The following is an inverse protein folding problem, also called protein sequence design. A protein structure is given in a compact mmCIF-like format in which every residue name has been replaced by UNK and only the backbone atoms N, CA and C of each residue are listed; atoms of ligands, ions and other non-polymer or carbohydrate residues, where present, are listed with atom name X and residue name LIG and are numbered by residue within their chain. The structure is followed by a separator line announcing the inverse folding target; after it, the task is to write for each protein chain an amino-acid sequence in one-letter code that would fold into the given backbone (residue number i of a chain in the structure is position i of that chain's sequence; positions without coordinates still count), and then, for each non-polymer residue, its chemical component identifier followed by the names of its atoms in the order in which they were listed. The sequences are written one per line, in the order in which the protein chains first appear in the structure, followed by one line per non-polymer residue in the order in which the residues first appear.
data_IF_825020736579
#
_entry.id   IF_825020736579
#
_cell.length_a   1.000
_cell.length_b   1.000
_cell.length_c   1.000
_cell.angle_alpha   90.00
_cell.angle_beta   90.00
_cell.angle_gamma   90.00
#
_symmetry.space_group_name_H-M   'P 1'
#
loop_
_entity.id
_entity.type
_entity.pdbx_description
1 polymer ?
#
# COMPACT_ATOMS: atom_id res chain seq x y z
N UNK A 1 9.74 12.02 -13.06
CA UNK A 1 10.68 12.31 -13.50
C UNK A 1 11.89 13.05 -11.52
N UNK A 2 10.70 13.72 -11.12
CA UNK A 2 10.91 14.36 -10.04
C UNK A 2 11.66 13.26 -8.63
N UNK A 3 10.89 12.14 -8.76
CA UNK A 3 11.35 11.34 -7.62
C UNK A 3 12.65 10.45 -8.39
N UNK A 4 13.08 10.21 -9.04
CA UNK A 4 14.62 9.42 -9.52
C UNK A 4 15.77 11.04 -8.88
N UNK A 5 15.28 12.09 -9.33
CA UNK A 5 16.44 13.47 -9.28
C UNK A 5 16.61 13.08 -7.58
N UNK A 6 15.19 13.30 -6.84
CA UNK A 6 15.33 12.82 -5.39
C UNK A 6 16.25 12.18 -4.53
N UNK A 7 16.21 11.14 -5.12
CA UNK A 7 16.68 9.81 -4.62
C UNK A 7 18.45 9.73 -5.11
N UNK A 8 18.78 10.46 -6.25
CA UNK A 8 19.97 10.62 -6.24
C UNK A 8 20.52 11.66 -6.03
N UNK A 9 19.75 13.09 -5.59
CA UNK A 9 20.48 13.84 -4.81
C UNK A 9 20.59 13.60 -3.21
N UNK A 10 19.71 12.18 -2.78
CA UNK A 10 19.84 11.92 -1.54
C UNK A 10 21.08 10.77 -1.43
N UNK A 11 21.78 10.20 -2.53
CA UNK A 11 22.34 9.54 -2.49
C UNK A 11 24.16 10.15 -2.98
N UNK A 12 23.72 11.22 -3.27
CA UNK A 12 24.72 11.50 -3.17
C UNK A 12 25.52 12.14 -2.02
N UNK A 13 26.87 11.37 -2.03
CA UNK A 13 27.98 11.67 -0.51
C UNK A 13 28.51 13.48 -0.53
N UNK A 14 28.54 13.71 -1.75
CA UNK A 14 29.09 15.22 -1.54
C UNK A 14 27.93 16.32 -1.16
N UNK A 15 26.68 16.04 -0.89
CA UNK A 15 25.71 16.92 -0.62
C UNK A 15 25.67 17.29 0.85
N UNK A 16 25.69 18.41 1.21
CA UNK A 16 25.72 18.59 3.00
C UNK A 16 24.71 18.13 3.38
N UNK A 17 24.28 17.85 4.57
CA UNK A 17 23.60 17.29 5.26
C UNK A 17 22.04 18.18 5.41
N UNK A 18 22.16 19.48 5.60
CA UNK A 18 21.34 20.44 5.96
C UNK A 18 20.57 20.92 4.20
N UNK A 19 21.38 20.14 3.33
CA UNK A 19 20.70 20.67 2.05
C UNK A 19 19.50 19.50 1.97
N UNK A 20 20.60 18.22 2.00
CA UNK A 20 19.03 17.25 2.35
C UNK A 20 17.98 16.96 3.22
N UNK A 21 18.29 17.64 4.35
CA UNK A 21 17.86 17.68 5.37
C UNK A 21 16.46 18.71 4.47
N UNK A 22 16.77 20.05 4.38
CA UNK A 22 15.65 20.77 2.90
C UNK A 22 14.90 19.86 1.70
N UNK A 23 15.82 19.23 1.54
CA UNK A 23 14.77 18.08 0.45
C UNK A 23 13.96 17.41 1.08
N UNK A 24 14.07 16.61 1.95
CA UNK A 24 13.15 15.77 2.93
C UNK A 24 12.23 16.10 3.84
N UNK A 25 12.56 17.71 4.22
CA UNK A 25 11.01 18.16 4.82
C UNK A 25 10.53 19.02 3.64
N UNK A 26 10.73 19.22 2.49
CA UNK A 26 9.98 20.13 1.44
C UNK A 26 9.24 18.80 0.99
N UNK A 27 9.85 17.03 0.88
CA UNK A 27 9.19 16.03 0.48
C UNK A 27 7.67 15.57 1.42
N UNK A 28 8.22 15.39 2.84
CA UNK A 28 7.29 16.00 3.57
C UNK A 28 5.91 16.56 3.51
N UNK A 29 5.71 17.79 3.01
CA UNK A 29 4.77 18.64 2.88
C UNK A 29 4.90 19.97 3.36
N UNK A 30 4.06 21.07 3.62
CA UNK A 30 3.97 22.03 3.88
C UNK A 30 4.08 21.98 5.50
N UNK A 31 3.66 21.38 6.39
CA UNK A 31 3.67 21.52 8.06
C UNK A 31 4.27 20.05 8.37
N UNK A 32 5.87 20.08 8.37
CA UNK A 32 6.97 18.63 9.07
C UNK A 32 6.60 19.22 10.55
N UNK A 33 6.59 17.90 11.40
CA UNK A 33 6.28 18.05 12.97
C UNK A 33 8.16 18.30 13.32
N UNK A 34 8.25 19.01 14.32
CA UNK A 34 9.66 18.88 14.33
C UNK A 34 9.87 17.45 14.86
N UNK A 35 9.23 16.32 15.34
CA UNK A 35 9.83 14.65 15.84
C UNK A 35 10.18 14.72 14.45
N UNK A 36 9.80 14.35 12.88
CA UNK A 36 9.93 13.94 11.70
C UNK A 36 11.39 14.79 11.22
N UNK A 37 11.58 16.19 11.85
CA UNK A 37 12.72 17.24 11.38
C UNK A 37 13.95 16.30 12.17
N UNK A 38 13.87 15.58 13.53
CA UNK A 38 14.89 15.38 14.51
C UNK A 38 15.06 13.81 13.68
N UNK A 39 13.88 12.94 13.36
CA UNK A 39 14.34 11.61 12.88
C UNK A 39 15.05 11.60 11.41
N UNK A 40 14.69 13.08 10.49
CA UNK A 40 15.88 12.98 9.37
C UNK A 40 16.86 13.24 9.55
N UNK A 41 17.46 14.06 10.51
CA UNK A 41 18.94 14.40 11.18
C UNK A 41 19.60 13.28 11.20
N UNK A 42 18.91 12.53 12.26
CA UNK A 42 19.97 11.41 12.60
C UNK A 42 19.64 10.33 11.75
N UNK A 43 19.10 10.64 11.29
CA UNK A 43 18.89 9.42 9.64
C UNK A 43 20.28 9.68 8.57
N UNK A 44 20.00 10.79 8.71
CA UNK A 44 21.32 11.97 7.69
C UNK A 44 22.68 11.71 8.58
N UNK A 45 22.83 12.09 9.32
CA UNK A 45 24.27 12.04 10.71
C UNK A 45 24.36 10.88 10.47
N UNK A 46 23.94 9.77 10.92
CA UNK A 46 24.31 8.00 10.53
C UNK A 46 24.62 8.20 8.68
N UNK A 47 24.41 8.55 8.17
CA UNK A 47 24.26 7.97 6.48
C UNK A 47 23.39 6.63 6.26
N UNK A 48 22.34 6.65 6.47
CA UNK A 48 21.53 5.81 6.36
C UNK A 48 20.00 6.06 5.75
N UNK A 49 20.35 6.95 4.44
CA UNK A 49 19.20 7.77 3.66
C UNK A 49 18.80 6.59 2.73
N UNK A 50 19.40 6.03 2.46
CA UNK A 50 19.27 4.54 1.52
C UNK A 50 18.36 3.84 1.95
N UNK A 51 18.19 4.03 3.56
CA UNK A 51 17.18 2.90 4.04
C UNK A 51 15.81 4.21 4.31
N UNK A 52 15.86 5.04 4.07
CA UNK A 52 14.42 5.93 4.47
C UNK A 52 13.01 5.33 3.81
N UNK A 53 12.92 4.67 2.44
CA UNK A 53 12.00 4.02 1.68
C UNK A 53 11.89 2.79 2.65
N UNK A 54 12.76 2.04 3.23
CA UNK A 54 12.10 0.81 4.12
C UNK A 54 11.83 1.63 5.27
N UNK A 55 12.19 2.25 5.65
CA UNK A 55 11.85 2.76 7.36
C UNK A 55 10.37 3.86 7.04
N UNK A 56 10.17 4.26 6.34
CA UNK A 56 8.96 4.41 5.27
C UNK A 56 7.57 3.52 5.36
N UNK A 57 7.94 2.43 4.78
CA UNK A 57 7.05 1.13 4.79
C UNK A 57 7.01 1.07 6.16
N UNK A 58 7.88 0.44 6.86
CA UNK A 58 7.81 0.26 8.50
C UNK A 58 6.72 0.62 9.32
N UNK A 59 7.22 1.92 8.97
CA UNK A 59 6.21 3.23 9.79
C UNK A 59 4.43 2.88 9.68
N UNK A 60 4.31 2.80 8.30
CA UNK A 60 3.00 3.08 7.87
C UNK A 60 2.57 1.58 8.03
N UNK A 61 3.33 0.51 8.08
CA UNK A 61 2.76 -0.47 8.59
C UNK A 61 2.41 -0.65 10.42
N UNK A 62 3.49 -0.44 10.98
CA UNK A 62 3.16 -0.22 12.37
C UNK A 62 2.20 0.52 12.63
N UNK A 63 2.04 1.73 12.05
CA UNK A 63 1.13 3.01 12.21
C UNK A 63 -0.35 2.25 12.06
N UNK A 64 -0.81 1.69 11.19
CA UNK A 64 -1.75 0.88 10.39
C UNK A 64 -2.50 -0.13 11.99
N UNK A 65 -1.20 -1.07 12.48
CA UNK A 65 -1.20 -1.87 13.18
C UNK A 65 -1.95 -0.94 14.59
N UNK A 66 -0.86 -0.18 15.07
CA UNK A 66 -1.35 0.71 16.39
C UNK A 66 -2.80 1.32 15.95
N UNK A 67 -3.54 2.20 15.00
CA UNK A 67 -4.48 2.20 14.56
C UNK A 67 -5.50 1.53 14.28
N UNK A 68 -5.37 0.10 14.39
CA UNK A 68 -6.18 -1.28 13.92
C UNK A 68 -7.15 -0.94 12.51
N UNK A 69 -6.03 -0.30 11.58
CA UNK A 69 -6.76 -0.15 10.00
C UNK A 69 -6.08 -1.40 9.88
N UNK A 70 -7.08 -1.74 9.05
CA UNK A 70 -6.95 -3.27 7.55
C UNK A 70 -7.11 -2.98 6.42
N UNK A 71 -6.27 -2.98 5.90
CA UNK A 71 -5.90 -2.42 4.34
C UNK A 71 -7.16 -3.30 3.08
N UNK A 72 -8.19 -3.51 3.01
CA UNK A 72 -9.08 -3.87 2.12
C UNK A 72 -9.21 -3.94 0.54
N UNK A 73 -8.55 -4.71 -0.28
CA UNK A 73 -8.28 -4.74 -1.67
C UNK A 73 -9.07 -5.56 -2.25
N UNK A 74 -10.24 -4.86 -2.97
CA UNK A 74 -11.40 -5.39 -4.07
C UNK A 74 -11.32 -4.94 -5.15
N UNK A 75 -11.33 -6.56 -5.81
CA UNK A 75 -10.99 -6.62 -7.51
C UNK A 75 -12.21 -6.84 -7.64
N UNK A 76 -13.10 -6.68 -8.97
CA UNK A 76 -13.88 -6.72 -9.90
C UNK A 76 -13.29 -6.44 -11.30
N UNK A 77 -14.41 -6.97 -12.06
CA UNK A 77 -14.05 -7.06 -13.52
C UNK A 77 -15.02 -5.96 -14.36
N UNK A 78 -15.77 -5.35 -13.19
CA UNK A 78 -16.47 -4.12 -13.97
C UNK A 78 -16.31 -3.03 -12.74
N UNK A 79 -16.84 -2.17 -12.83
CA UNK A 79 -16.62 -0.85 -11.75
C UNK A 79 -17.94 -1.30 -10.87
N UNK A 80 -17.86 -1.13 -9.43
CA UNK A 80 -18.77 -1.22 -8.69
C UNK A 80 -19.55 0.22 -8.09
N UNK A 81 -20.35 -0.11 -7.59
CA UNK A 81 -21.59 1.20 -7.53
C UNK A 81 -20.79 1.70 -5.87
N UNK A 82 -20.69 2.82 -6.07
CA UNK A 82 -20.48 3.24 -4.46
C UNK A 82 -21.07 2.60 -3.33
N UNK A 83 -22.66 2.09 -3.28
CA UNK A 83 -23.51 1.60 -2.38
C UNK A 83 -22.69 0.53 -2.13
N UNK A 84 -22.77 -0.20 -2.90
CA UNK A 84 -21.68 -2.34 -2.70
C UNK A 84 -20.57 -1.62 -1.81
N UNK A 85 -19.60 -1.01 -2.44
CA UNK A 85 -18.51 -0.34 -1.51
C UNK A 85 -18.68 0.13 -0.25
N UNK A 86 -19.49 0.75 0.29
CA UNK A 86 -20.26 1.38 1.90
C UNK A 86 -20.45 -0.05 2.11
N UNK A 87 -21.05 -0.99 1.41
CA UNK A 87 -21.85 -1.75 2.28
C UNK A 87 -20.92 -3.11 2.81
N UNK A 88 -20.24 -3.03 1.64
CA UNK A 88 -18.91 -3.97 2.16
C UNK A 88 -18.29 -3.40 3.20
N UNK A 89 -17.71 -2.32 3.25
CA UNK A 89 -16.86 -1.51 4.10
C UNK A 89 -17.68 -1.43 5.24
N UNK A 90 -18.83 -1.46 5.74
CA UNK A 90 -19.70 -1.34 7.02
C UNK A 90 -19.29 -2.77 7.48
N UNK A 91 -20.06 -3.76 6.23
CA UNK A 91 -19.70 -5.23 7.26
C UNK A 91 -18.41 -6.04 7.46
N UNK A 92 -17.13 -5.60 6.72
CA UNK A 92 -16.04 -5.32 7.41
C UNK A 92 -15.51 -5.10 8.61
N UNK A 93 -15.87 -3.63 8.45
CA UNK A 93 -15.57 -3.37 9.80
C UNK A 93 -16.10 -3.72 11.22
N UNK A 94 -17.98 -3.80 10.95
CA UNK A 94 -17.95 -5.21 12.01
C UNK A 94 -17.79 -5.88 12.37
N UNK A 95 -17.59 -6.95 11.27
CA UNK A 95 -16.54 -8.14 11.59
C UNK A 95 -15.02 -8.44 11.85
N UNK A 96 -14.41 -7.31 11.67
CA UNK A 96 -12.92 -7.10 12.34
C UNK A 96 -12.51 -6.07 13.23
N UNK A 97 -14.00 -5.38 13.36
CA UNK A 97 -14.12 -4.40 14.81
C UNK A 97 -12.42 -3.24 14.14
N UNK A 98 -12.34 -3.10 12.81
CA UNK A 98 -11.18 -2.36 12.48
C UNK A 98 -11.34 -1.37 11.73
N UNK A 99 -10.46 -0.20 11.86
CA UNK A 99 -11.02 1.01 10.78
C UNK A 99 -10.45 0.13 9.04
N UNK A 100 -11.29 0.33 8.27
CA UNK A 100 -10.96 0.11 6.87
C UNK A 100 -10.60 0.63 6.38
N UNK A 101 -9.43 0.68 5.51
CA UNK A 101 -9.19 1.35 4.33
C UNK A 101 -9.21 0.30 2.96
N UNK A 102 -10.43 1.15 2.26
CA UNK A 102 -10.95 0.49 1.42
C UNK A 102 -10.58 0.72 -0.10
N UNK A 103 -9.92 -0.07 -0.89
CA UNK A 103 -9.17 0.14 -2.35
C UNK A 103 -10.01 -0.31 -3.37
N UNK A 104 -10.46 -0.34 -4.24
CA UNK A 104 -11.41 -0.97 -5.54
C UNK A 104 -10.15 -0.81 -6.61
N UNK A 105 -10.54 -1.32 -7.22
CA UNK A 105 -9.35 -2.15 -8.65
C UNK A 105 -10.57 -2.54 -9.62
N UNK A 106 -10.34 -2.31 -10.67
CA UNK A 106 -11.03 -2.82 -11.77
C UNK A 106 -10.06 -3.71 -12.36
N UNK A 107 -10.24 -4.70 -12.21
CA UNK A 107 -9.56 -5.91 -13.42
C UNK A 107 -10.08 -6.77 -14.41
N UNK A 108 -10.16 -6.74 -15.43
CA UNK A 108 -11.23 -7.05 -16.36
C UNK A 108 -10.86 -8.54 -16.78
N UNK A 109 -9.25 -8.97 -16.67
CA UNK A 109 -8.72 -10.55 -16.15
C UNK A 109 -9.67 -11.04 -15.52
N UNK A 110 -10.40 -10.73 -14.91
CA UNK A 110 -11.55 -11.74 -13.62
C UNK A 110 -12.34 -12.18 -14.74
N UNK A 111 -13.16 -11.87 -15.76
CA UNK A 111 -13.94 -12.07 -16.55
C UNK A 111 -15.32 -11.51 -15.73
N UNK A 112 -15.54 -11.94 -14.33
CA UNK A 112 -16.13 -11.66 -13.96
C UNK A 112 -16.24 -12.03 -12.30
N UNK A 113 -16.92 -12.03 -11.04
CA UNK A 113 -16.74 -12.48 -9.83
C UNK A 113 -16.25 -11.35 -9.49
N UNK A 114 -15.32 -11.97 -7.86
CA UNK A 114 -14.24 -10.55 -7.32
C UNK A 114 -13.00 -11.32 -6.72
N UNK A 115 -12.13 -10.63 -6.51
CA UNK A 115 -11.31 -11.02 -5.72
C UNK A 115 -10.77 -9.73 -4.48
N UNK A 116 -10.87 -10.47 -3.76
CA UNK A 116 -10.92 -9.73 -2.35
C UNK A 116 -9.41 -9.81 -1.44
N UNK A 117 -8.50 -8.72 -0.51
CA UNK A 117 -7.32 -9.29 -0.07
C UNK A 117 -7.71 -8.45 1.13
N UNK A 118 -7.46 -9.01 2.45
CA UNK A 118 -7.75 -8.31 3.66
C UNK A 118 -6.38 -8.98 4.28
N UNK A 119 -5.20 -7.26 4.52
CA UNK A 119 -4.07 -7.81 5.09
C UNK A 119 -3.50 -9.15 4.09
N UNK A 120 -3.03 -10.23 4.90
CA UNK A 120 -2.25 -11.35 4.33
C UNK A 120 -2.91 -12.01 3.65
N UNK A 121 -4.81 -12.23 3.98
CA UNK A 121 -5.63 -12.81 3.01
C UNK A 121 -6.21 -12.53 1.74
N UNK A 122 -6.33 -13.80 0.74
CA UNK A 122 -6.85 -13.58 -0.12
C UNK A 122 -8.09 -14.60 -0.42
N UNK A 123 -8.75 -13.91 -0.85
CA UNK A 123 -9.97 -14.74 -1.40
C UNK A 123 -10.33 -14.22 -3.16
N UNK A 124 -10.20 -15.42 -3.40
CA UNK A 124 -10.67 -15.21 -5.32
C UNK A 124 -11.51 -16.15 -5.55
N UNK A 125 -12.82 -15.55 -5.31
CA UNK A 125 -13.93 -15.98 -6.53
C UNK A 125 -14.06 -15.48 -7.80
N UNK A 126 -13.39 -14.98 -8.62
CA UNK A 126 -12.90 -14.83 -9.90
C UNK A 126 -13.48 -15.67 -10.83
N UNK A 127 -14.77 -15.43 -12.43
CA UNK A 127 -14.44 -16.56 -12.81
C UNK A 127 -13.45 -16.79 -13.98
N UNK A 128 -12.61 -16.13 -13.93
CA UNK A 128 -11.44 -16.73 -14.22
C UNK A 128 -10.66 -18.00 -14.07
N UNK A 129 -10.52 -18.34 -12.49
CA UNK A 129 -10.28 -19.04 -11.89
C UNK A 129 -10.97 -20.33 -11.61
N UNK A 130 -12.27 -20.03 -11.63
CA UNK A 130 -12.91 -21.04 -11.49
C UNK A 130 -13.00 -21.73 -13.19
N UNK A 131 -12.73 -21.24 -14.08
CA UNK A 131 -12.90 -22.03 -15.27
C UNK A 131 -11.12 -22.38 -15.44
N UNK A 132 -10.42 -21.88 -14.69
CA UNK A 132 -8.91 -22.87 -14.60
C UNK A 132 -9.28 -23.88 -14.13
N UNK A 133 -9.58 -23.85 -12.85
CA UNK A 133 -9.89 -24.74 -12.08
C UNK A 133 -10.57 -26.29 -12.81
N UNK A 134 -11.15 -26.01 -13.04
CA UNK A 134 -12.31 -26.76 -14.24
C UNK A 134 -11.63 -27.46 -15.20
N UNK A 135 -10.57 -26.51 -16.17
CA UNK A 135 -10.09 -26.69 -17.02
C UNK A 135 -8.43 -27.99 -16.09
N UNK A 136 -8.13 -27.34 -15.39
CA UNK A 136 -7.33 -28.19 -14.58
C UNK A 136 -7.46 -29.74 -14.59
N UNK A 137 -8.45 -30.13 -13.97
CA UNK A 137 -9.50 -31.07 -14.13
C UNK A 137 -9.77 -31.92 -14.68
N UNK A 138 -10.24 -31.13 -15.93
CA UNK A 138 -10.40 -32.27 -16.91
C UNK A 138 -9.23 -32.70 -17.69
N UNK A 139 -8.11 -31.82 -17.44
CA UNK A 139 -6.48 -32.70 -18.16
C UNK A 139 -6.26 -33.41 -17.20
N UNK A 140 -6.08 -33.41 -15.84
CA UNK A 140 -6.00 -34.43 -14.89
C UNK A 140 -6.38 -35.73 -14.94
N UNK A 141 -7.83 -35.95 -15.40
CA UNK A 141 -8.63 -37.26 -15.75
C UNK A 141 -8.65 -38.09 -17.04
N UNK A 142 -7.25 -37.77 -18.12
CA UNK A 142 -7.13 -38.29 -19.34
C UNK A 142 -5.52 -38.68 -18.98
#
# INVERSE_FOLDING_TARGET
ASDVYKRQALGNPILPVEEKLKLLTAAGGIEVSDLYERFMHLVLEHKRESLLLFMAHIYIHLYRKDKRITRVQFGTAVPVSEEVKEHLQDKLKEETGSTIEFSGIVQPELIGGFRLRIGNYRIDASYATQLRDIRSRLLENR
#
